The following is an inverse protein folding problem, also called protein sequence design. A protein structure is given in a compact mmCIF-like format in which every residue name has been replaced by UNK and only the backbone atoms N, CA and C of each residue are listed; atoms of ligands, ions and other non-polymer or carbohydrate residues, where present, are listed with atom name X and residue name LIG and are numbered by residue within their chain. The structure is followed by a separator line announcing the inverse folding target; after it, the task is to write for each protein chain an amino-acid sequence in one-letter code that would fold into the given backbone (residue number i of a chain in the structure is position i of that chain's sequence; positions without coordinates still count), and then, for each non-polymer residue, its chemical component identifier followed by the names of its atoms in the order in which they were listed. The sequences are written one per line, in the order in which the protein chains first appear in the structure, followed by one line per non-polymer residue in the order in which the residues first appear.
data_IF_981535476717
#
_entry.id   IF_981535476717
#
_cell.length_a   1.000
_cell.length_b   1.000
_cell.length_c   1.000
_cell.angle_alpha   90.00
_cell.angle_beta   90.00
_cell.angle_gamma   90.00
#
_symmetry.space_group_name_H-M   'P 1'
#
loop_
_entity.id
_entity.type
_entity.pdbx_description
1 polymer ?
#
# COMPACT_ATOMS: atom_id res chain seq x y z
N UNK A 1 16.09 8.82 18.68
CA UNK A 1 14.83 9.56 17.83
C UNK A 1 14.83 10.12 16.76
N UNK A 2 16.51 10.94 16.54
CA UNK A 2 16.29 11.23 15.39
C UNK A 2 16.19 10.89 13.91
N UNK A 3 16.87 9.21 13.77
CA UNK A 3 16.48 8.74 13.09
C UNK A 3 15.10 8.07 12.46
N UNK A 4 14.38 7.39 13.60
CA UNK A 4 12.98 7.53 13.05
C UNK A 4 12.24 8.83 12.58
N UNK A 5 12.46 9.72 13.19
CA UNK A 5 11.84 11.18 12.95
C UNK A 5 12.36 11.54 11.16
N UNK A 6 12.95 11.27 10.97
CA UNK A 6 13.51 11.72 9.24
C UNK A 6 13.13 9.97 8.39
N UNK A 7 12.35 8.93 9.04
CA UNK A 7 12.12 8.44 8.06
C UNK A 7 13.31 6.92 8.13
N UNK A 8 14.22 7.04 8.79
CA UNK A 8 15.13 5.73 8.66
C UNK A 8 14.86 4.91 10.13
N UNK A 9 14.08 3.75 9.36
CA UNK A 9 12.95 2.68 10.87
C UNK A 9 14.06 1.69 10.27
N UNK A 10 15.47 1.63 10.22
CA UNK A 10 16.78 0.54 10.53
C UNK A 10 17.06 0.78 12.27
N UNK A 11 17.30 2.21 12.26
CA UNK A 11 18.09 2.17 13.28
C UNK A 11 16.62 1.95 14.83
N UNK A 12 17.39 0.99 15.72
CA UNK A 12 16.24 0.55 16.96
C UNK A 12 16.79 1.26 18.28
N UNK A 13 16.02 1.08 19.22
CA UNK A 13 16.66 1.85 20.70
C UNK A 13 17.13 0.50 21.48
N UNK A 14 18.27 0.62 21.20
CA UNK A 14 19.61 -0.11 21.59
C UNK A 14 20.19 -0.23 23.25
N UNK A 15 19.81 0.96 23.98
CA UNK A 15 20.08 1.11 25.02
C UNK A 15 19.30 0.53 26.34
N UNK A 16 20.11 -0.17 27.10
CA UNK A 16 20.07 -1.29 28.39
C UNK A 16 19.37 -0.21 29.28
N UNK A 17 17.98 -0.91 29.44
CA UNK A 17 16.87 -0.38 30.14
C UNK A 17 16.10 -1.83 30.88
N UNK A 18 15.93 -0.94 32.46
CA UNK A 18 14.85 -1.89 33.33
C UNK A 18 13.65 -1.37 33.40
N UNK A 19 12.39 -2.72 34.16
CA UNK A 19 11.21 -1.94 34.44
C UNK A 19 10.48 -1.33 33.46
N UNK A 20 9.69 -0.08 33.81
CA UNK A 20 8.87 0.71 32.75
C UNK A 20 9.31 1.04 31.51
N UNK A 21 11.06 1.49 31.86
CA UNK A 21 11.65 1.89 30.77
C UNK A 21 12.04 1.31 29.60
N UNK A 22 12.28 -0.21 30.19
CA UNK A 22 11.75 -1.52 29.42
C UNK A 22 10.95 -1.55 28.51
N UNK A 23 9.73 -2.10 29.13
CA UNK A 23 8.67 -1.61 28.35
C UNK A 23 7.94 -0.80 27.36
N UNK A 24 8.88 0.80 27.72
CA UNK A 24 8.17 1.78 26.95
C UNK A 24 9.47 1.47 25.74
N UNK A 25 10.50 1.13 25.87
CA UNK A 25 11.58 0.79 25.15
C UNK A 25 11.17 -0.31 23.99
N UNK A 26 10.35 -1.33 24.32
CA UNK A 26 10.32 -2.56 23.59
C UNK A 26 8.75 -2.00 22.58
N UNK A 27 7.82 -1.65 23.34
CA UNK A 27 6.71 -0.88 22.79
C UNK A 27 7.19 0.09 21.43
N UNK A 28 7.99 1.06 21.42
CA UNK A 28 8.76 2.05 20.78
C UNK A 28 8.98 0.91 19.66
N UNK A 29 9.92 -0.09 19.78
CA UNK A 29 10.56 -0.78 18.55
C UNK A 29 9.60 -1.15 17.94
N UNK A 30 8.48 -2.15 18.91
CA UNK A 30 7.42 -3.04 18.04
C UNK A 30 6.21 -1.68 17.39
N UNK A 31 6.23 -0.23 17.58
CA UNK A 31 6.07 0.45 16.83
C UNK A 31 6.95 0.68 15.07
N UNK A 32 8.07 0.63 15.54
CA UNK A 32 9.37 0.95 14.74
C UNK A 32 8.70 -0.34 13.76
N UNK A 33 8.71 -1.65 14.27
CA UNK A 33 8.83 -2.35 12.92
C UNK A 33 7.45 -2.72 12.23
N UNK A 34 6.20 -2.11 12.85
CA UNK A 34 5.22 -1.98 12.26
C UNK A 34 5.33 -1.09 10.96
N UNK A 35 5.89 0.03 11.35
CA UNK A 35 5.86 0.95 10.68
C UNK A 35 7.12 0.70 9.55
N UNK A 36 8.17 0.14 9.72
CA UNK A 36 9.01 -0.50 8.69
C UNK A 36 8.09 -1.66 7.45
N UNK A 37 7.32 -2.34 8.00
CA UNK A 37 6.69 -3.44 7.36
C UNK A 37 5.52 -2.80 6.50
N UNK A 38 4.96 -1.64 6.92
CA UNK A 38 4.02 -1.09 6.42
C UNK A 38 4.82 0.20 5.14
N UNK A 39 5.90 0.59 5.29
CA UNK A 39 6.55 1.34 4.64
C UNK A 39 7.32 0.90 3.52
N UNK A 40 7.95 -1.09 3.37
CA UNK A 40 8.06 -1.97 3.09
C UNK A 40 7.05 -2.60 1.64
N UNK A 41 5.76 -2.58 2.42
CA UNK A 41 4.78 -3.19 1.69
C UNK A 41 4.47 -2.36 0.58
N UNK A 42 4.06 -0.79 0.91
CA UNK A 42 3.26 0.11 0.29
C UNK A 42 4.35 1.06 -0.90
N UNK A 43 6.01 0.61 -0.60
CA UNK A 43 6.27 1.10 -1.62
C UNK A 43 6.59 -0.21 -2.99
N UNK A 44 6.17 -1.40 -2.06
CA UNK A 44 6.25 -3.02 -3.35
C UNK A 44 5.28 -2.35 -3.90
N UNK A 45 4.09 -2.35 -3.57
CA UNK A 45 2.79 -2.23 -4.18
C UNK A 45 2.73 -1.06 -5.24
N UNK A 46 3.57 0.51 -4.83
CA UNK A 46 3.69 1.18 -5.89
C UNK A 46 4.57 1.11 -6.78
N UNK A 47 5.18 0.35 -6.05
CA UNK A 47 6.41 -0.61 -7.75
C UNK A 47 5.68 -1.42 -8.63
N UNK A 48 5.42 -2.66 -8.18
CA UNK A 48 4.21 -3.24 -9.06
C UNK A 48 3.37 -3.01 -10.00
N UNK A 49 2.21 -2.15 -9.23
CA UNK A 49 1.67 -1.81 -9.98
C UNK A 49 1.40 -0.09 -10.45
N UNK A 50 2.24 0.51 -10.14
CA UNK A 50 2.47 1.73 -10.75
C UNK A 50 3.54 1.82 -11.62
N UNK A 51 4.53 1.05 -11.31
CA UNK A 51 6.13 0.93 -12.44
C UNK A 51 6.08 0.34 -13.24
N UNK A 52 6.31 -0.81 -12.65
CA UNK A 52 6.04 -2.60 -13.31
C UNK A 52 4.72 -2.71 -13.96
N UNK A 53 3.95 -2.24 -14.00
CA UNK A 53 2.59 -2.67 -14.43
C UNK A 53 2.31 -3.64 -14.26
N UNK A 54 2.83 -4.35 -12.67
CA UNK A 54 2.55 -5.62 -12.76
C UNK A 54 0.64 -5.12 -12.03
N UNK A 55 -0.06 -5.83 -12.67
CA UNK A 55 -1.71 -5.22 -12.57
C UNK A 55 -1.92 -6.74 -11.36
N UNK A 56 -3.00 -6.13 -10.12
CA UNK A 56 -3.60 -6.81 -9.06
C UNK A 56 -2.80 -7.07 -8.20
N UNK A 57 -1.55 -6.40 -7.51
CA UNK A 57 -0.74 -6.73 -6.40
C UNK A 57 -1.68 -5.73 -5.36
N UNK A 58 -1.73 -6.35 -4.47
CA UNK A 58 -2.27 -5.68 -2.75
C UNK A 58 -0.90 -6.03 -1.81
N UNK A 59 -0.65 -4.79 -0.82
CA UNK A 59 0.00 -5.15 0.60
C UNK A 59 -0.94 -5.82 1.41
N UNK A 60 -0.17 -6.74 1.71
CA UNK A 60 -0.65 -7.33 3.24
C UNK A 60 0.46 -7.31 4.81
N UNK A 61 -0.06 -6.31 5.33
CA UNK A 61 0.48 -6.04 6.57
C UNK A 61 -0.21 -7.01 7.79
N UNK A 62 0.47 -7.78 8.35
CA UNK A 62 0.22 -8.34 9.62
C UNK A 62 0.80 -7.44 10.73
N UNK A 63 -0.33 -7.73 11.77
CA UNK A 63 -0.59 -7.38 13.02
C UNK A 63 -1.10 -5.53 13.01
N UNK A 64 -1.01 -5.13 11.96
CA UNK A 64 -1.77 -3.79 11.90
C UNK A 64 -3.58 -3.66 12.16
N UNK A 65 -3.86 -2.53 12.99
CA UNK A 65 -5.04 -2.21 13.34
C UNK A 65 -5.17 -0.94 13.25
N UNK A 66 -6.76 -0.36 13.35
CA UNK A 66 -6.69 1.14 13.15
C UNK A 66 -6.47 1.96 11.95
N UNK A 67 -5.46 3.41 12.31
CA UNK A 67 -4.91 3.58 11.32
C UNK A 67 -3.93 3.44 10.14
N UNK A 68 -3.39 2.06 10.89
CA UNK A 68 -2.23 1.12 9.76
C UNK A 68 -3.46 0.55 8.75
N UNK A 69 -4.51 0.05 9.61
CA UNK A 69 -5.35 -0.76 8.51
C UNK A 69 -5.91 0.02 7.80
N UNK A 70 -6.25 0.78 8.39
CA UNK A 70 -7.25 1.76 6.88
C UNK A 70 -6.07 2.28 5.96
N UNK A 71 -5.25 2.83 6.07
CA UNK A 71 -3.91 2.86 5.13
C UNK A 71 -3.84 1.90 4.02
N UNK A 72 -3.25 0.81 4.69
CA UNK A 72 -3.38 -0.34 3.85
C UNK A 72 -4.49 -0.90 2.79
N UNK A 73 -5.73 -0.71 3.47
CA UNK A 73 -7.17 -1.03 2.57
C UNK A 73 -6.98 0.17 1.85
N UNK A 74 -6.57 1.43 2.09
CA UNK A 74 -6.88 2.40 1.10
C UNK A 74 -5.58 2.52 -0.08
N UNK A 75 -4.92 2.04 -0.03
CA UNK A 75 -3.90 1.31 -1.12
C UNK A 75 -4.08 0.22 -1.90
N UNK A 76 -4.68 -0.76 -1.00
CA UNK A 76 -5.41 -1.55 -1.85
C UNK A 76 -6.22 -1.62 -2.65
N UNK A 77 -7.12 -0.62 -2.28
CA UNK A 77 -8.30 0.09 -3.20
C UNK A 77 -7.74 0.71 -4.28
N UNK A 78 -6.91 1.66 -4.43
CA UNK A 78 -6.29 2.41 -5.03
C UNK A 78 -5.47 1.24 -6.34
N UNK A 79 -4.49 -0.11 -5.90
CA UNK A 79 -4.22 -0.74 -6.73
C UNK A 79 -5.41 -1.37 -7.49
N UNK A 80 -6.08 -1.84 -6.80
CA UNK A 80 -7.54 -2.59 -7.54
C UNK A 80 -8.27 -1.76 -8.24
N UNK A 81 -8.34 -0.66 -8.16
CA UNK A 81 -8.78 0.50 -9.16
C UNK A 81 -7.96 0.73 -10.38
N UNK A 82 -7.13 0.88 -10.24
CA UNK A 82 -5.97 1.07 -11.09
C UNK A 82 -5.70 -0.40 -12.23
N UNK A 83 -5.87 -1.63 -11.46
CA UNK A 83 -5.91 -2.77 -12.73
C UNK A 83 -6.97 -3.07 -13.20
N UNK A 84 -8.46 -2.50 -12.42
CA UNK A 84 -9.62 -2.57 -13.33
C UNK A 84 -9.81 -1.54 -14.01
N UNK A 85 -9.11 -0.29 -14.21
CA UNK A 85 -9.13 0.73 -15.56
C UNK A 85 -8.20 -0.02 -16.04
N UNK A 86 -7.02 -0.38 -16.25
CA UNK A 86 -6.13 -0.74 -17.11
C UNK A 86 -6.43 -1.98 -17.68
N UNK A 87 -6.97 -2.82 -17.13
CA UNK A 87 -7.83 -4.04 -17.55
C UNK A 87 -9.03 -3.62 -18.98
N UNK A 88 -9.51 -2.91 -18.47
CA UNK A 88 -10.83 -1.99 -19.14
C UNK A 88 -10.03 -1.84 -20.39
N UNK A 89 -9.52 -0.88 -20.36
CA UNK A 89 -8.44 -0.12 -21.33
C UNK A 89 -7.94 -1.24 -22.42
N UNK A 90 -7.32 -2.14 -22.16
CA UNK A 90 -7.26 -3.38 -22.81
C UNK A 90 -8.43 -4.43 -23.75
N UNK A 91 -9.17 -4.56 -22.77
CA UNK A 91 -10.22 -4.98 -23.14
C UNK A 91 -10.68 -4.55 -24.24
N UNK A 92 -11.23 -3.28 -24.32
CA UNK A 92 -12.36 -2.44 -25.07
C UNK A 92 -10.69 -1.88 -26.20
N UNK A 93 -9.59 -1.63 -26.28
CA UNK A 93 -8.95 -1.25 -27.34
C UNK A 93 -8.55 -2.70 -27.63
N UNK A 94 -8.44 -3.94 -27.31
CA UNK A 94 -8.75 -5.23 -27.68
C UNK A 94 -9.88 -5.72 -29.53
N UNK A 95 -11.12 -5.08 -28.59
CA UNK A 95 -12.35 -4.65 -29.21
C UNK A 95 -11.99 -3.94 -30.70
N UNK A 96 -11.48 -2.61 -30.22
CA UNK A 96 -11.31 -1.85 -31.43
C UNK A 96 -10.81 -2.31 -32.49
N UNK A 97 -9.46 -2.97 -31.91
CA UNK A 97 -8.26 -3.67 -33.17
C UNK A 97 -9.00 -4.80 -33.94
N UNK A 98 -10.13 -5.62 -33.34
CA UNK A 98 -10.45 -6.75 -33.87
C UNK A 98 -12.11 -6.27 -35.03
N UNK A 99 -12.29 -4.59 -34.95
CA UNK A 99 -13.22 -4.30 -35.74
C UNK A 99 -14.63 -3.95 -34.47
N UNK A 100 -14.73 -4.62 -33.61
CA UNK A 100 -15.85 -3.90 -32.60
C UNK A 100 -15.96 -2.59 -32.05
N UNK A 101 -16.46 -2.03 -31.94
CA UNK A 101 -16.78 -0.49 -31.94
C UNK A 101 -17.94 -0.69 -31.08
N UNK A 102 -18.59 -1.50 -30.50
CA UNK A 102 -19.83 -1.77 -29.55
C UNK A 102 -19.25 -1.36 -28.00
N UNK A 103 -17.89 -1.79 -27.90
CA UNK A 103 -17.63 -2.15 -26.16
C UNK A 103 -17.14 -0.26 -25.96
N UNK A 104 -17.11 -0.05 -24.82
CA UNK A 104 -17.41 0.81 -24.89
C UNK A 104 -16.54 0.97 -23.08
N UNK A 105 -15.20 1.97 -22.78
CA UNK A 105 -15.03 2.23 -21.30
C UNK A 105 -15.90 2.41 -20.36
N UNK A 106 -15.66 1.10 -19.18
CA UNK A 106 -16.59 1.12 -18.42
C UNK A 106 -15.47 2.08 -17.04
N UNK A 107 -15.90 3.40 -16.83
CA UNK A 107 -15.53 4.61 -15.57
C UNK A 107 -16.87 3.92 -14.64
N UNK A 108 -16.48 3.65 -13.35
CA UNK A 108 -17.44 3.26 -12.52
C UNK A 108 -17.71 4.98 -12.20
N UNK A 109 -18.41 5.34 -12.68
CA UNK A 109 -19.15 7.01 -12.10
C UNK A 109 -19.62 6.70 -10.95
N UNK A 110 -18.74 7.25 -9.56
CA UNK A 110 -19.39 7.45 -8.36
C UNK A 110 -20.77 8.60 -8.81
N UNK A 111 -21.75 7.70 -8.54
CA UNK A 111 -22.77 8.84 -8.27
C UNK A 111 -22.63 9.84 -6.77
N UNK A 112 -22.47 11.14 -7.33
CA UNK A 112 -22.96 11.96 -6.76
C UNK A 112 -22.48 13.02 -5.83
N UNK A 113 -22.19 14.11 -5.85
CA UNK A 113 -21.80 15.70 -4.97
C UNK A 113 -22.11 15.19 -3.11
#
# INVERSE_FOLDING_TARGET
ATAISVGDLNEKIAVEAEGEILQLKDTLNQMVDSLNDFAKEVNRVAKEVGIEGKLGGQAEVRGVAGVWKNLTENVNLMASNLTAQVRNIAEVTTAVANGNLSKKLLWKRKAKF
#
